data_IF_649274953679
#
_entry.id   IF_649274953679
#
_cell.length_a   1.000
_cell.length_b   1.000
_cell.length_c   1.000
_cell.angle_alpha   90.00
_cell.angle_beta   90.00
_cell.angle_gamma   90.00
#
_symmetry.space_group_name_H-M   'P 1'
#
loop_
_entity.id
_entity.type
_entity.pdbx_description
1 polymer ?
#
# COMPACT_ATOMS: atom_id res chain seq x y z
N UNK A 1 43.59 33.30 25.10
CA UNK A 1 43.02 32.51 24.51
C UNK A 1 41.86 31.58 24.97
N UNK A 2 41.41 31.26 26.04
CA UNK A 2 40.40 29.98 26.56
C UNK A 2 39.27 30.78 26.63
N UNK A 3 38.54 32.13 26.42
CA UNK A 3 37.40 32.29 26.52
C UNK A 3 37.13 32.22 24.72
N UNK A 4 37.65 32.43 24.04
CA UNK A 4 37.35 32.45 22.06
C UNK A 4 37.76 30.83 21.98
N UNK A 5 38.30 30.38 22.64
CA UNK A 5 38.06 28.62 21.91
C UNK A 5 36.60 28.25 22.62
N UNK A 6 36.16 28.47 24.11
CA UNK A 6 35.01 28.00 24.72
C UNK A 6 34.15 28.33 23.42
N UNK A 7 33.94 29.74 22.52
CA UNK A 7 32.90 30.17 22.45
C UNK A 7 32.96 29.66 21.20
N UNK A 8 33.67 29.46 20.25
CA UNK A 8 33.61 28.59 19.21
C UNK A 8 33.57 27.12 19.28
N UNK A 9 33.84 26.53 20.01
CA UNK A 9 32.99 25.23 20.61
C UNK A 9 31.85 25.05 21.23
N UNK A 10 30.95 26.11 21.46
CA UNK A 10 29.89 26.34 21.89
C UNK A 10 29.04 26.61 20.53
N UNK A 11 29.32 27.50 19.87
CA UNK A 11 28.89 27.54 18.40
C UNK A 11 28.42 26.58 17.07
N UNK A 12 29.84 25.43 17.33
CA UNK A 12 30.17 24.54 16.34
C UNK A 12 29.28 23.70 16.94
N UNK A 13 29.32 23.28 18.45
CA UNK A 13 27.92 22.03 18.86
C UNK A 13 26.67 22.87 18.79
N UNK A 14 26.49 23.91 19.11
CA UNK A 14 25.25 24.31 18.62
C UNK A 14 24.20 24.38 16.91
N UNK A 15 25.84 23.93 15.87
CA UNK A 15 25.26 23.96 14.60
C UNK A 15 25.29 22.92 14.32
N UNK A 16 26.09 21.90 14.63
CA UNK A 16 25.94 20.41 14.50
C UNK A 16 24.25 19.84 15.42
N UNK A 17 23.94 20.57 16.59
CA UNK A 17 22.46 20.04 17.31
C UNK A 17 21.54 20.41 16.29
N UNK A 18 21.54 22.02 15.57
CA UNK A 18 20.74 22.30 14.70
C UNK A 18 20.34 21.47 13.52
N UNK A 19 21.83 20.54 12.94
CA UNK A 19 21.69 19.53 11.36
C UNK A 19 20.84 19.02 12.30
N UNK A 20 21.31 18.30 12.92
CA UNK A 20 20.58 16.76 13.58
C UNK A 20 18.88 17.08 14.00
N UNK A 21 18.62 18.27 14.39
CA UNK A 21 17.33 18.29 14.82
C UNK A 21 16.18 18.68 13.81
N UNK A 22 17.00 19.40 12.29
CA UNK A 22 16.61 19.54 10.93
C UNK A 22 16.70 18.12 10.07
N UNK A 23 17.58 17.07 10.20
CA UNK A 23 17.19 15.38 9.74
C UNK A 23 15.91 14.92 10.39
N UNK A 24 15.55 15.51 11.25
CA UNK A 24 14.20 14.75 11.75
C UNK A 24 13.39 15.05 11.48
N UNK A 25 12.91 16.32 10.75
CA UNK A 25 12.03 16.53 10.14
C UNK A 25 11.09 15.37 9.00
N UNK A 26 9.83 15.26 10.01
CA UNK A 26 9.30 13.95 9.15
C UNK A 26 9.08 14.46 7.63
N UNK A 27 9.61 14.10 6.34
CA UNK A 27 9.12 14.43 5.40
C UNK A 27 7.56 13.98 4.95
N UNK A 28 6.83 15.14 4.23
CA UNK A 28 5.93 14.72 3.64
C UNK A 28 5.81 13.83 2.28
N UNK A 29 5.67 12.49 2.65
CA UNK A 29 5.19 11.48 1.54
C UNK A 29 3.99 11.93 0.98
N UNK A 30 4.05 12.30 -0.25
CA UNK A 30 2.56 12.85 -1.15
C UNK A 30 2.39 11.48 -1.90
N UNK A 31 1.60 10.57 -1.72
CA UNK A 31 1.11 9.44 -2.79
C UNK A 31 0.54 10.54 -3.33
N UNK A 32 0.36 9.58 -4.51
CA UNK A 32 -0.20 10.50 -5.86
C UNK A 32 -1.48 9.03 -5.78
N UNK A 33 -2.99 9.58 -5.63
CA UNK A 33 -3.67 9.12 -6.59
C UNK A 33 -4.08 8.29 -7.72
N UNK A 34 -4.15 6.70 -7.56
CA UNK A 34 -4.68 5.88 -8.52
C UNK A 34 -5.84 5.30 -8.97
N UNK A 35 -6.36 5.17 -9.52
CA UNK A 35 -7.80 4.35 -9.72
C UNK A 35 -7.50 2.81 -9.75
N UNK A 36 -8.18 2.43 -9.03
CA UNK A 36 -8.28 0.92 -9.20
C UNK A 36 -9.63 0.06 -9.40
N UNK A 37 -9.80 -1.09 -9.53
CA UNK A 37 -10.65 -2.22 -9.26
C UNK A 37 -10.11 -3.49 -8.72
N UNK A 38 -11.25 -3.76 -7.92
CA UNK A 38 -11.16 -4.71 -6.89
C UNK A 38 -12.05 -5.89 -7.31
N UNK A 39 -11.74 -7.15 -8.18
CA UNK A 39 -12.23 -8.05 -8.42
C UNK A 39 -12.00 -9.60 -7.32
N UNK A 40 -12.66 -10.14 -6.85
CA UNK A 40 -14.05 -9.94 -7.07
C UNK A 40 -14.79 -8.81 -6.25
N UNK A 41 -15.52 -7.84 -6.59
CA UNK A 41 -16.13 -6.86 -6.23
C UNK A 41 -16.89 -7.43 -4.81
N UNK A 42 -17.48 -8.96 -4.81
CA UNK A 42 -18.05 -8.95 -3.67
C UNK A 42 -17.22 -10.36 -3.02
N UNK A 43 -16.62 -9.85 -1.68
CA UNK A 43 -15.46 -11.03 -1.11
C UNK A 43 -16.58 -11.66 -0.16
N UNK A 44 -17.08 -13.03 -0.67
CA UNK A 44 -17.75 -13.93 0.14
C UNK A 44 -16.23 -14.84 1.27
N UNK A 45 -16.47 -14.32 2.44
CA UNK A 45 -15.56 -15.16 3.29
C UNK A 45 -15.65 -16.58 3.39
N UNK A 46 -16.73 -17.43 3.37
CA UNK A 46 -16.97 -18.66 2.76
C UNK A 46 -16.63 -18.96 1.12
N UNK A 47 -16.36 -18.40 0.77
CA UNK A 47 -16.06 -18.45 -0.68
C UNK A 47 -14.57 -19.89 -0.64
N UNK A 48 -14.33 -20.52 -1.52
CA UNK A 48 -13.22 -21.04 -1.90
C UNK A 48 -12.53 -20.18 -2.87
N UNK A 49 -12.90 -19.21 -3.39
CA UNK A 49 -11.97 -18.03 -3.94
C UNK A 49 -10.71 -18.01 -3.71
N UNK A 50 -9.50 -18.26 -4.16
CA UNK A 50 -8.35 -18.36 -3.70
C UNK A 50 -7.56 -16.69 -3.92
N UNK A 51 -7.77 -15.91 -5.17
CA UNK A 51 -7.01 -14.89 -5.30
C UNK A 51 -8.61 -13.60 -5.36
N UNK A 52 -8.15 -12.77 -5.04
CA UNK A 52 -8.54 -11.10 -5.01
C UNK A 52 -7.89 -10.91 -6.14
N UNK A 53 -7.98 -10.05 -7.39
CA UNK A 53 -7.11 -9.29 -8.09
C UNK A 53 -7.69 -7.88 -8.12
N UNK A 54 -6.01 -7.07 -8.42
CA UNK A 54 -6.82 -5.62 -8.14
C UNK A 54 -6.17 -5.19 -9.45
N UNK A 55 -7.16 -4.68 -10.61
CA UNK A 55 -6.42 -3.69 -11.72
C UNK A 55 -6.41 -2.02 -11.05
N UNK A 56 -5.12 -1.54 -11.73
CA UNK A 56 -5.13 -0.39 -11.77
C UNK A 56 -4.94 0.49 -13.05
N UNK A 57 -5.13 2.19 -12.95
CA UNK A 57 -4.41 2.92 -13.96
C UNK A 57 -3.30 3.17 -14.36
N UNK A 58 -2.36 2.78 -13.50
CA UNK A 58 -0.64 2.93 -13.41
C UNK A 58 0.03 2.06 -14.33
N UNK A 59 0.94 2.47 -14.73
CA UNK A 59 1.61 1.98 -15.88
C UNK A 59 2.48 0.83 -15.43
N UNK A 60 2.61 -0.41 -15.60
CA UNK A 60 3.37 -1.73 -15.01
C UNK A 60 4.34 -1.43 -14.97
N UNK A 61 5.10 -0.56 -15.95
CA UNK A 61 6.71 -0.47 -15.85
C UNK A 61 7.66 0.34 -14.66
N UNK A 62 6.31 1.40 -14.21
CA UNK A 62 6.74 2.58 -13.50
C UNK A 62 6.36 1.33 -12.01
N UNK A 63 5.99 0.66 -11.64
CA UNK A 63 5.88 0.24 -10.27
C UNK A 63 6.80 -0.75 -9.72
N UNK A 64 7.45 -0.09 -8.79
CA UNK A 64 8.46 -0.87 -7.79
C UNK A 64 7.45 -2.14 -6.99
N UNK A 65 7.85 -3.13 -7.73
CA UNK A 65 6.56 -4.49 -7.17
C UNK A 65 6.89 -4.92 -6.18
N UNK A 66 7.82 -4.83 -5.68
CA UNK A 66 8.13 -5.32 -4.13
C UNK A 66 7.75 -4.43 -2.72
N UNK A 67 7.10 -3.46 -2.94
CA UNK A 67 6.60 -2.31 -1.86
C UNK A 67 5.19 -2.94 -2.53
N UNK A 68 4.66 -3.33 -3.42
CA UNK A 68 3.00 -3.35 -3.47
C UNK A 68 2.57 -4.22 -1.92
N UNK A 69 1.48 -3.77 -1.65
CA UNK A 69 0.35 -4.31 -1.04
C UNK A 69 -0.86 -3.78 -0.66
N UNK A 70 -1.77 -4.30 0.05
CA UNK A 70 -3.21 -4.28 0.22
C UNK A 70 -3.61 -4.42 1.46
N UNK A 71 -4.14 -3.09 1.78
CA UNK A 71 -4.19 -2.93 3.59
C UNK A 71 -3.22 -3.58 4.22
N UNK A 72 -1.92 -3.86 3.58
CA UNK A 72 -0.21 -4.26 4.45
C UNK A 72 -0.64 -5.77 4.40
N UNK A 73 -1.60 -6.40 3.55
CA UNK A 73 -1.32 -7.69 2.54
C UNK A 73 -0.18 -7.54 1.54
N UNK A 74 0.62 -8.10 1.78
CA UNK A 74 2.01 -8.52 0.36
C UNK A 74 1.05 -9.38 -0.73
N UNK A 75 1.52 -9.04 -1.86
CA UNK A 75 1.12 -9.51 -3.11
C UNK A 75 2.00 -11.01 -3.70
N UNK A 76 0.71 -11.77 -3.85
CA UNK A 76 1.27 -12.58 -3.97
C UNK A 76 2.04 -13.25 -5.55
N UNK A 77 1.15 -12.33 -6.19
CA UNK A 77 1.49 -12.29 -7.95
C UNK A 77 1.44 -10.92 -8.92
N UNK A 78 1.55 -10.66 -10.05
CA UNK A 78 1.99 -9.27 -10.73
C UNK A 78 1.88 -9.94 -12.21
N UNK A 79 0.94 -9.04 -13.16
CA UNK A 79 1.29 -8.68 -14.21
C UNK A 79 1.44 -7.17 -14.85
N UNK A 80 1.27 -7.14 -15.91
CA UNK A 80 0.59 -6.29 -16.91
C UNK A 80 -0.74 -6.78 -17.85
N UNK A 81 -1.77 -6.18 -17.75
CA UNK A 81 -2.52 -6.02 -18.60
C UNK A 81 -2.64 -5.62 -20.03
N UNK A 82 -3.91 -5.55 -20.73
CA UNK A 82 -3.72 -5.78 -22.50
C UNK A 82 -3.01 -4.07 -22.76
N UNK A 83 -3.53 -3.45 -21.79
CA UNK A 83 -3.12 -1.88 -22.24
C UNK A 83 -1.71 -1.41 -21.37
N UNK A 84 -0.81 -2.15 -20.72
CA UNK A 84 0.34 -2.14 -20.12
C UNK A 84 -0.16 -1.64 -18.81
N UNK A 85 -1.32 -1.34 -18.05
CA UNK A 85 -1.00 -1.13 -16.73
C UNK A 85 -1.10 -2.04 -15.88
N UNK A 86 -0.53 -1.75 -14.22
CA UNK A 86 -0.05 -2.95 -13.28
C UNK A 86 -1.24 -3.62 -13.14
N UNK A 87 -1.56 -4.82 -12.83
CA UNK A 87 -2.00 -5.83 -12.37
C UNK A 87 -1.63 -6.73 -11.41
N UNK A 88 -2.33 -6.74 -9.83
CA UNK A 88 -1.80 -6.94 -8.67
C UNK A 88 -3.07 -8.28 -8.47
N UNK A 89 -2.24 -9.57 -7.79
CA UNK A 89 -3.08 -10.42 -7.39
C UNK A 89 -2.46 -10.98 -5.65
N UNK A 90 -3.53 -10.79 -4.67
CA UNK A 90 -3.18 -11.54 -3.43
C UNK A 90 -4.30 -12.44 -3.48
N UNK A 91 -3.59 -13.50 -2.22
CA UNK A 91 -4.57 -14.48 -1.59
C UNK A 91 -6.11 -13.84 -0.75
N UNK A 92 -6.31 -14.53 -1.25
CA UNK A 92 -8.12 -14.34 -0.90
C UNK A 92 -8.24 -14.49 0.72
N UNK A 93 -7.22 -15.82 1.10
CA UNK A 93 -7.73 -16.02 2.53
C UNK A 93 -6.71 -15.44 3.62
N UNK A 94 -5.80 -14.62 2.91
CA UNK A 94 -5.36 -13.24 3.75
C UNK A 94 -6.29 -12.21 3.68
N UNK A 95 -6.76 -11.91 2.61
CA UNK A 95 -7.56 -10.46 2.42
C UNK A 95 -8.99 -11.21 3.61
N UNK A 96 -9.93 -12.75 3.58
CA UNK A 96 -10.68 -12.44 4.49
C UNK A 96 -10.04 -12.63 5.87
N UNK A 97 -8.45 -12.38 6.43
CA UNK A 97 -8.56 -12.68 7.67
C UNK A 97 -7.74 -11.39 7.76
N UNK A 98 -8.12 -10.27 7.09
CA UNK A 98 -7.72 -8.87 8.02
C UNK A 98 -8.17 -8.62 9.27
N UNK A 99 -7.67 -8.54 10.10
CA UNK A 99 -8.01 -7.89 11.71
C UNK A 99 -9.09 -6.83 11.71
N UNK A 100 -9.51 -6.31 11.11
CA UNK A 100 -10.58 -5.17 10.84
C UNK A 100 -11.56 -5.53 10.05
N UNK A 101 -11.75 -6.25 8.95
CA UNK A 101 -12.70 -6.44 8.26
C UNK A 101 -13.98 -6.77 8.66
N UNK A 102 -14.81 -6.20 8.44
CA UNK A 102 -16.24 -5.84 8.38
C UNK A 102 -17.26 -6.47 7.73
N UNK A 103 -18.02 -7.67 8.01
CA UNK A 103 -19.61 -8.02 6.92
C UNK A 103 -20.09 -6.61 6.71
N UNK A 104 -20.93 -6.16 5.15
CA UNK A 104 -20.77 -4.84 4.62
C UNK A 104 -19.86 -4.39 3.72
N UNK A 105 -19.95 -2.93 3.36
CA UNK A 105 -19.50 -2.03 2.63
C UNK A 105 -18.16 -1.93 3.35
N UNK A 106 -16.44 -2.47 2.62
CA UNK A 106 -15.30 -2.58 3.03
C UNK A 106 -14.20 -2.16 2.08
N UNK A 107 -13.74 -1.18 2.50
CA UNK A 107 -12.54 -0.14 1.16
C UNK A 107 -11.11 -1.30 1.55
N UNK A 108 -10.91 -1.38 -0.09
CA UNK A 108 -9.33 -2.28 0.17
C UNK A 108 -8.71 -0.78 -0.47
N UNK A 109 -7.30 -0.79 0.08
CA UNK A 109 -6.82 0.52 -0.22
C UNK A 109 -5.52 -0.11 -0.77
N UNK A 110 -4.97 -0.31 -1.89
CA UNK A 110 -3.47 -0.53 -3.17
C UNK A 110 -2.78 0.56 -2.65
N UNK A 111 -1.64 -0.04 -1.63
CA UNK A 111 -0.59 1.45 -1.82
C UNK A 111 1.14 0.38 -2.72
N UNK A 112 1.73 1.12 -2.71
CA UNK A 112 3.03 1.10 -3.08
C UNK A 112 4.22 2.20 -3.71
N UNK A 113 5.33 2.06 -4.11
CA UNK A 113 5.78 2.63 -4.63
C UNK A 113 6.91 2.42 -5.94
N UNK A 114 6.85 3.72 -6.49
CA UNK A 114 7.30 3.76 -7.85
C UNK A 114 8.94 3.26 -8.00
N UNK A 115 9.21 2.77 -9.37
CA UNK A 115 10.75 2.74 -9.22
C UNK A 115 11.52 4.13 -9.42
N UNK A 116 10.99 5.17 -9.14
CA UNK A 116 11.82 6.68 -9.02
C UNK A 116 11.49 6.94 -7.58
N UNK A 117 11.29 5.82 -6.85
CA UNK A 117 10.69 6.67 -5.11
C UNK A 117 9.59 7.18 -5.00
N UNK A 118 8.28 7.96 -6.06
CA UNK A 118 7.36 8.17 -5.64
C UNK A 118 6.40 7.26 -5.06
N UNK A 119 5.78 7.67 -4.29
CA UNK A 119 4.43 6.53 -3.44
C UNK A 119 3.37 6.80 -4.12
N UNK A 120 2.54 5.68 -4.31
CA UNK A 120 1.28 5.78 -4.86
C UNK A 120 -0.11 4.99 -4.42
N UNK A 121 -1.16 5.58 -4.15
CA UNK A 121 -2.25 4.83 -3.28
C UNK A 121 -3.75 5.14 -4.51
N UNK A 122 -4.67 3.69 -3.82
CA UNK A 122 -5.28 3.34 -4.53
C UNK A 122 -6.83 2.62 -3.65
N UNK A 123 -7.99 3.16 -3.95
CA UNK A 123 -8.84 2.84 -3.29
C UNK A 123 -9.68 2.36 -3.64
N UNK A 124 -11.21 1.39 -3.46
CA UNK A 124 -11.86 0.97 -3.81
C UNK A 124 -12.98 -0.03 -2.69
N UNK A 125 -14.24 0.34 -2.83
CA UNK A 125 -14.73 -0.83 -2.20
C UNK A 125 -15.96 -1.53 -2.52
N UNK A 126 -15.41 -2.33 -1.81
CA UNK A 126 -16.27 -4.25 -1.88
C UNK A 126 -17.08 -4.25 -1.18
N UNK A 127 -17.85 -5.23 -1.30
CA UNK A 127 -19.08 -5.70 -0.54
C UNK A 127 -18.94 -7.39 0.06
N UNK A 128 -18.32 -7.28 1.44
CA UNK A 128 -18.17 -8.04 2.42
C UNK A 128 -19.57 -8.90 2.92
N UNK A 129 -19.22 -10.48 2.24
CA UNK A 129 -20.64 -11.07 2.82
C UNK A 129 -20.40 -12.48 3.77
N UNK A 130 -21.13 -12.94 4.33
CA UNK A 130 -20.54 -14.55 5.19
C UNK A 130 -21.68 -15.15 4.84
N UNK A 131 -21.75 -16.06 3.55
CA UNK A 131 -22.94 -17.21 3.13
C UNK A 131 -22.05 -18.05 2.55
N UNK A 132 -22.99 -19.21 3.62
CA UNK A 132 -22.07 -20.65 2.94
C UNK A 132 -22.97 -20.72 1.55
N UNK A 133 -21.72 -21.12 0.64
CA UNK A 133 -22.05 -21.62 -0.49
C UNK A 133 -23.22 -22.94 -1.10
N UNK A 134 -24.15 -22.40 -1.45
CA UNK A 134 -24.96 -23.69 -1.98
C UNK A 134 -24.15 -24.57 -3.16
N UNK A 135 -24.38 -25.54 -2.96
CA UNK A 135 -24.26 -26.97 -3.59
C UNK A 135 -24.97 -26.22 -5.06
N UNK A 136 -24.24 -26.31 -6.58
CA UNK A 136 -24.82 -26.34 -7.66
C UNK A 136 -26.34 -27.59 -7.51
N UNK A 137 -27.72 -27.48 -7.82
CA UNK A 137 -28.71 -28.38 -7.54
C UNK A 137 -28.07 -28.33 -9.48
N UNK A 138 -27.69 -29.86 -9.68
CA UNK A 138 -27.59 -30.46 -10.88
C UNK A 138 -29.12 -30.78 -11.74
#
# INVERSE_FOLDING_TARGET
MAKKMKSFCLSFCSFVALSLILLQMPVPCYAFDIQIDVSPNVLNIQSKSTIVTVHTDIAYKLVDVETVSLNGVDMDWWKYDDRGNFVAKFDSDKIKTLDDLIIGDYTLTLTGDTIDGDTFEGSHEIMVIDNIPASRRD
#
